data_IF_119165958720
#
_entry.id   IF_119165958720
#
_cell.length_a   1.000
_cell.length_b   1.000
_cell.length_c   1.000
_cell.angle_alpha   90.00
_cell.angle_beta   90.00
_cell.angle_gamma   90.00
#
_symmetry.space_group_name_H-M   'P 1'
#
loop_
_entity.id
_entity.type
_entity.pdbx_description
1 polymer ?
#
# COMPACT_ATOMS: atom_id res chain seq x y z
N UNK A 1 8.35 4.97 -6.04
CA UNK A 1 6.83 4.67 -5.18
C UNK A 1 7.05 4.28 -4.20
N UNK A 2 7.16 2.97 -4.54
CA UNK A 2 6.74 1.70 -3.66
C UNK A 2 7.93 1.23 -2.49
N UNK A 3 9.34 1.58 -2.95
CA UNK A 3 10.54 1.54 -1.61
C UNK A 3 9.91 3.09 -0.34
N UNK A 4 9.66 3.76 -1.36
CA UNK A 4 9.11 5.02 -0.51
C UNK A 4 8.32 4.70 0.29
N UNK A 5 7.13 3.72 -0.03
CA UNK A 5 6.13 3.71 0.99
C UNK A 5 6.49 2.61 1.75
N UNK A 6 7.22 1.82 1.53
CA UNK A 6 7.49 0.46 2.22
C UNK A 6 7.83 1.12 3.16
N UNK A 7 8.98 2.41 3.31
CA UNK A 7 9.78 2.61 4.54
C UNK A 7 8.49 3.74 5.37
N UNK A 8 7.74 4.38 5.02
CA UNK A 8 6.90 4.68 5.61
C UNK A 8 6.21 3.67 6.31
N UNK A 9 5.71 3.07 5.43
CA UNK A 9 4.84 2.10 6.50
C UNK A 9 5.11 1.27 7.44
N UNK A 10 6.85 0.89 7.14
CA UNK A 10 8.03 0.20 8.47
C UNK A 10 7.89 1.72 9.61
N UNK A 11 8.22 2.46 9.09
CA UNK A 11 8.33 3.88 10.53
C UNK A 11 6.62 3.92 10.61
N UNK A 12 5.50 3.58 10.38
CA UNK A 12 4.52 3.79 11.02
C UNK A 12 3.68 4.77 10.93
N UNK A 13 4.60 5.66 9.24
CA UNK A 13 3.74 7.14 9.07
C UNK A 13 2.79 7.02 8.06
N UNK A 14 2.89 5.44 7.55
CA UNK A 14 1.58 4.98 6.55
C UNK A 14 0.97 3.89 6.93
N UNK A 15 -0.78 4.13 7.03
CA UNK A 15 -1.72 3.14 7.19
C UNK A 15 -2.07 2.31 6.40
N UNK A 16 -2.49 1.08 6.32
CA UNK A 16 -3.14 -0.03 5.14
C UNK A 16 -4.35 1.27 4.69
N UNK A 17 -5.14 2.08 4.69
CA UNK A 17 -6.19 2.87 4.35
C UNK A 17 -5.55 4.09 3.24
N UNK A 18 -4.31 4.25 3.52
CA UNK A 18 -3.77 5.31 2.96
C UNK A 18 -3.24 4.80 1.75
N UNK A 19 -2.21 3.29 1.99
CA UNK A 19 -1.89 2.38 0.66
C UNK A 19 -2.54 2.02 0.06
N UNK A 20 -4.07 1.89 0.34
CA UNK A 20 -4.98 1.38 -0.54
C UNK A 20 -5.18 2.12 -1.13
N UNK A 21 -5.53 3.97 -0.88
CA UNK A 21 -6.15 5.04 -0.97
C UNK A 21 -4.67 4.87 -2.20
N UNK A 22 -3.21 5.13 -2.42
CA UNK A 22 -2.86 5.11 -3.28
C UNK A 22 -2.81 3.61 -4.39
N UNK A 23 -3.20 2.80 -4.28
CA UNK A 23 -3.54 1.42 -5.25
C UNK A 23 -5.13 2.32 -6.13
N UNK A 24 -5.60 3.01 -5.61
CA UNK A 24 -7.02 3.33 -6.01
C UNK A 24 -6.69 4.87 -6.89
N UNK A 25 -5.36 5.91 -6.78
CA UNK A 25 -4.73 6.54 -7.62
C UNK A 25 -4.14 6.20 -8.10
N UNK A 26 -3.89 4.89 -8.65
CA UNK A 26 -2.80 4.31 -9.51
C UNK A 26 -1.43 4.75 -9.18
N UNK A 27 -0.54 5.04 -7.85
CA UNK A 27 0.69 5.44 -7.55
C UNK A 27 1.32 4.26 -6.90
N UNK A 28 0.38 3.10 -6.77
CA UNK A 28 1.29 1.51 -6.66
C UNK A 28 0.02 0.43 -7.11
N UNK A 29 0.49 -0.42 -7.34
CA UNK A 29 -0.48 -1.93 -8.13
C UNK A 29 -0.46 -2.43 -6.19
N UNK A 30 -1.96 -3.19 -6.92
CA UNK A 30 -2.61 -4.07 -5.49
C UNK A 30 -1.07 -5.38 -5.31
N UNK A 31 -0.45 -5.73 -5.95
CA UNK A 31 0.47 -6.05 -5.96
C UNK A 31 1.84 -5.69 -4.91
N UNK A 32 1.99 -4.57 -5.52
CA UNK A 32 2.93 -3.49 -4.57
C UNK A 32 2.06 -3.55 -2.82
N UNK A 33 0.85 -3.23 -2.96
CA UNK A 33 0.04 -3.20 -1.70
C UNK A 33 0.48 -4.37 -0.63
N UNK A 34 0.19 -5.39 -1.02
CA UNK A 34 0.07 -7.06 -0.69
C UNK A 34 2.10 -7.05 -0.32
N UNK A 35 2.89 -6.38 -1.15
CA UNK A 35 4.37 -6.15 -0.64
C UNK A 35 4.55 -5.54 0.71
N UNK A 36 3.82 -4.22 0.28
CA UNK A 36 4.16 -3.53 1.76
C UNK A 36 3.39 -3.96 2.61
N UNK A 37 2.45 -4.27 2.85
CA UNK A 37 1.58 -4.73 4.35
C UNK A 37 1.66 -6.14 4.51
N UNK A 38 2.14 -7.04 3.43
CA UNK A 38 1.59 -8.60 3.65
C UNK A 38 0.32 -8.90 3.86
N UNK A 39 -0.71 -8.34 3.29
CA UNK A 39 -2.05 -8.52 3.33
C UNK A 39 -2.22 -8.34 2.13
N UNK A 40 -3.23 -9.40 1.37
CA UNK A 40 -4.03 -9.43 0.49
C UNK A 40 -4.78 -7.79 0.26
N UNK A 41 -4.45 -7.34 -1.42
CA UNK A 41 -5.49 -5.98 -1.14
C UNK A 41 -6.86 -6.58 -1.24
N UNK A 42 -7.62 -5.86 0.01
CA UNK A 42 -9.47 -5.96 -0.10
C UNK A 42 -9.54 -5.62 -0.95
N UNK A 43 -9.50 -5.95 -2.26
CA UNK A 43 -10.62 -5.70 -3.23
C UNK A 43 -11.96 -5.67 -2.78
N UNK A 44 -12.61 -4.79 -2.62
CA UNK A 44 -13.79 -4.55 -2.36
C UNK A 44 -14.84 -5.02 -4.31
N UNK A 45 -15.31 -6.27 -4.16
CA UNK A 45 -15.25 -6.59 -5.40
C UNK A 45 -17.38 -5.58 -5.58
#
# INVERSE_FOLDING_TARGET
MFERLKDWYNKNWCRKDQLQRYVELGAITSQDYEKITGEAYPTSA
#
